data_IF_295669065534
#
_entry.id   IF_295669065534
#
_cell.length_a   1.000
_cell.length_b   1.000
_cell.length_c   1.000
_cell.angle_alpha   90.00
_cell.angle_beta   90.00
_cell.angle_gamma   90.00
#
_symmetry.space_group_name_H-M   'P 1'
#
loop_
_entity.id
_entity.type
_entity.pdbx_description
1 polymer ?
#
# COMPACT_ATOMS: atom_id res chain seq x y z
N UNK A 1 -15.08 1.04 30.32
CA UNK A 1 -16.21 0.05 30.20
C UNK A 1 -15.83 -1.32 29.46
N UNK A 2 -16.54 -2.22 29.65
CA UNK A 2 -16.14 -3.78 29.33
C UNK A 2 -16.90 -4.23 28.27
N UNK A 3 -16.96 -4.61 27.19
CA UNK A 3 -17.40 -4.39 25.44
C UNK A 3 -17.71 -5.72 25.40
N UNK A 4 -17.22 -6.93 26.17
CA UNK A 4 -17.44 -8.12 26.62
C UNK A 4 -19.12 -8.52 27.02
N UNK A 5 -19.62 -7.37 28.22
CA UNK A 5 -20.34 -7.58 28.57
C UNK A 5 -21.47 -7.26 28.40
N UNK A 6 -21.75 -6.27 26.82
CA UNK A 6 -22.37 -5.79 26.56
C UNK A 6 -23.81 -6.76 25.55
N UNK A 7 -24.64 -6.27 25.53
CA UNK A 7 -25.97 -7.43 24.80
C UNK A 7 -25.57 -7.26 23.56
N UNK A 8 -26.02 -7.81 22.56
CA UNK A 8 -25.63 -7.65 21.15
C UNK A 8 -26.22 -6.82 20.49
N UNK A 9 -27.44 -6.00 20.96
CA UNK A 9 -27.70 -5.00 20.41
C UNK A 9 -27.02 -3.46 20.13
N UNK A 10 -26.63 -3.59 21.87
CA UNK A 10 -25.78 -2.42 21.52
C UNK A 10 -24.09 -2.51 21.35
N UNK A 11 -23.71 -3.79 20.95
CA UNK A 11 -22.81 -3.97 20.22
C UNK A 11 -23.06 -3.32 18.68
N UNK A 12 -23.72 -4.23 18.58
CA UNK A 12 -23.81 -3.64 17.00
C UNK A 12 -24.56 -1.95 17.01
N UNK A 13 -25.08 -1.08 17.40
CA UNK A 13 -25.09 0.17 17.73
C UNK A 13 -23.72 0.71 17.69
N UNK A 14 -22.70 0.33 18.68
CA UNK A 14 -21.31 0.53 19.01
C UNK A 14 -20.47 0.59 17.85
N UNK A 15 -20.64 -0.90 16.73
CA UNK A 15 -19.91 -1.15 15.86
C UNK A 15 -19.84 0.40 14.61
N UNK A 16 -21.91 0.35 14.45
CA UNK A 16 -22.27 1.02 13.65
C UNK A 16 -21.19 2.88 13.92
N UNK A 17 -21.56 3.30 14.82
CA UNK A 17 -20.86 4.55 15.36
C UNK A 17 -19.36 4.29 15.22
N UNK A 18 -18.88 3.55 15.57
CA UNK A 18 -17.05 3.46 15.19
C UNK A 18 -17.05 3.18 13.59
N UNK A 19 -17.97 2.71 12.73
CA UNK A 19 -17.74 3.04 11.50
C UNK A 19 -18.25 4.10 11.03
N UNK A 20 -19.01 5.05 11.54
CA UNK A 20 -19.39 6.51 11.20
C UNK A 20 -18.52 7.05 11.50
N UNK A 21 -17.52 7.01 12.53
CA UNK A 21 -16.71 7.48 13.64
C UNK A 21 -16.93 8.38 14.29
N UNK A 22 -18.02 8.35 14.81
CA UNK A 22 -18.82 9.15 16.16
C UNK A 22 -18.73 8.73 17.30
N UNK A 23 -17.63 8.12 17.32
CA UNK A 23 -17.08 7.97 19.17
C UNK A 23 -16.17 8.87 19.12
N UNK A 24 -16.08 9.11 20.38
CA UNK A 24 -15.16 9.88 21.04
C UNK A 24 -13.44 8.97 21.14
N UNK A 25 -12.48 9.91 21.55
CA UNK A 25 -10.98 9.08 21.16
C UNK A 25 -10.65 8.15 22.32
N UNK A 26 -11.40 7.90 23.54
CA UNK A 26 -11.20 6.93 25.04
C UNK A 26 -12.40 5.77 24.21
N UNK A 27 -13.38 5.86 23.77
CA UNK A 27 -14.77 4.90 23.11
C UNK A 27 -13.95 4.21 22.10
N UNK A 28 -13.34 4.98 21.01
CA UNK A 28 -12.61 4.49 19.88
C UNK A 28 -11.84 3.47 20.28
N UNK A 29 -10.75 3.61 21.46
CA UNK A 29 -9.99 3.08 21.42
C UNK A 29 -10.34 1.74 22.38
N UNK A 30 -11.26 1.63 23.18
CA UNK A 30 -11.77 0.92 24.00
C UNK A 30 -12.44 -0.42 23.08
N UNK A 31 -13.31 -0.20 21.90
CA UNK A 31 -13.66 -0.52 20.43
C UNK A 31 -12.20 -1.69 20.05
N UNK A 32 -11.33 -1.07 19.55
CA UNK A 32 -10.04 -1.26 19.21
C UNK A 32 -9.04 -2.30 19.74
N UNK A 33 -9.40 -2.24 21.45
CA UNK A 33 -8.48 -2.91 22.38
C UNK A 33 -9.43 -4.46 21.88
N UNK A 34 -10.74 -3.98 22.17
CA UNK A 34 -11.63 -5.44 22.37
C UNK A 34 -12.21 -6.44 20.86
N UNK A 35 -11.82 -5.63 20.18
CA UNK A 35 -12.40 -6.23 18.74
C UNK A 35 -11.58 -7.66 18.18
N UNK A 36 -10.34 -7.48 18.88
CA UNK A 36 -9.38 -9.20 18.69
C UNK A 36 -10.09 -10.22 19.70
N UNK A 37 -10.79 -9.92 20.73
CA UNK A 37 -11.36 -10.97 21.81
C UNK A 37 -12.91 -10.80 21.42
N UNK A 38 -13.68 -10.17 20.43
CA UNK A 38 -15.04 -10.05 20.76
C UNK A 38 -15.48 -10.54 19.10
N UNK A 39 -16.04 -11.80 19.22
CA UNK A 39 -16.17 -12.41 17.80
C UNK A 39 -17.77 -11.61 17.49
N UNK A 40 -18.56 -11.19 18.22
CA UNK A 40 -19.70 -10.47 17.86
C UNK A 40 -19.57 -8.82 17.58
N UNK A 41 -18.99 -8.27 18.21
CA UNK A 41 -18.18 -6.97 17.67
C UNK A 41 -17.50 -7.03 16.70
N UNK A 42 -16.54 -8.39 15.96
CA UNK A 42 -16.36 -8.15 14.84
C UNK A 42 -17.53 -7.93 13.89
N UNK A 43 -18.38 -9.40 14.19
CA UNK A 43 -19.27 -9.60 13.02
C UNK A 43 -20.48 -8.32 13.02
N UNK A 44 -20.64 -7.71 13.79
CA UNK A 44 -21.36 -6.51 13.92
C UNK A 44 -20.48 -5.49 12.72
N UNK A 45 -19.29 -5.24 13.43
CA UNK A 45 -18.09 -4.18 12.18
C UNK A 45 -18.07 -4.56 10.85
N UNK A 46 -18.00 -6.13 10.86
CA UNK A 46 -18.20 -6.46 8.88
C UNK A 46 -19.57 -6.33 8.79
N UNK A 47 -20.67 -6.33 9.33
CA UNK A 47 -21.67 -5.99 8.77
C UNK A 47 -22.07 -4.37 8.14
N UNK A 48 -21.54 -3.82 9.23
CA UNK A 48 -21.55 -2.24 9.45
C UNK A 48 -20.85 -1.83 8.03
N UNK A 49 -19.41 -2.16 8.03
CA UNK A 49 -18.60 -1.64 6.96
C UNK A 49 -19.49 -2.52 5.38
N UNK A 50 -19.81 -3.36 5.29
CA UNK A 50 -20.70 -3.33 4.10
C UNK A 50 -21.52 -2.65 3.95
N UNK A 51 -22.39 -2.74 4.82
CA UNK A 51 -23.80 -1.93 4.54
C UNK A 51 -23.19 -0.30 3.88
N UNK A 52 -22.90 0.14 4.42
CA UNK A 52 -21.92 1.61 4.36
C UNK A 52 -21.47 1.67 3.79
N UNK A 53 -20.20 0.71 2.69
CA UNK A 53 -20.01 0.54 1.45
C UNK A 53 -20.72 1.05 0.87
N UNK A 54 -21.73 0.11 0.20
CA UNK A 54 -22.67 0.17 -0.91
C UNK A 54 -23.35 1.65 -0.86
N UNK A 55 -22.97 2.29 -0.06
CA UNK A 55 -23.75 3.88 -0.30
C UNK A 55 -22.89 4.72 -1.20
N UNK A 56 -21.34 4.30 -1.06
CA UNK A 56 -20.48 5.23 -1.83
C UNK A 56 -20.32 4.76 -2.90
N UNK A 57 -20.96 3.51 -3.32
CA UNK A 57 -20.72 3.06 -4.69
C UNK A 57 -21.60 4.84 -6.00
N UNK A 58 -22.47 4.93 -5.50
CA UNK A 58 -23.09 6.28 -6.70
C UNK A 58 -22.43 7.43 -6.88
N UNK A 59 -20.73 7.66 -5.86
CA UNK A 59 -20.23 8.80 -5.57
C UNK A 59 -19.24 8.40 -6.64
N UNK A 60 -19.04 9.29 -7.73
CA UNK A 60 -18.15 9.66 -8.67
C UNK A 60 -16.82 9.52 -8.34
N UNK A 61 -15.91 8.44 -8.88
CA UNK A 61 -14.46 8.26 -8.18
C UNK A 61 -13.59 10.14 -8.89
N UNK A 62 -12.98 11.06 -7.60
CA UNK A 62 -12.30 11.94 -8.12
C UNK A 62 -10.78 11.38 -8.33
N UNK A 63 -9.71 12.45 -8.94
CA UNK A 63 -8.47 12.00 -9.07
C UNK A 63 -7.45 12.80 -8.07
N UNK A 64 -7.34 12.62 -7.04
CA UNK A 64 -6.75 13.42 -5.80
C UNK A 64 -4.68 14.28 -6.47
N UNK A 65 -4.56 15.21 -6.48
CA UNK A 65 -3.41 15.23 -6.68
C UNK A 65 -2.11 14.74 -6.63
N UNK A 66 -1.29 13.93 -7.82
CA UNK A 66 -0.26 13.18 -7.82
C UNK A 66 0.72 13.35 -6.01
N UNK A 67 0.81 14.39 -5.62
CA UNK A 67 1.42 14.94 -4.77
C UNK A 67 0.92 14.38 -3.32
N UNK A 68 -0.47 13.55 -3.41
CA UNK A 68 -1.17 13.32 -2.16
C UNK A 68 -0.43 11.39 -1.89
N UNK A 69 -0.65 10.75 -2.72
CA UNK A 69 -0.10 9.69 -3.10
C UNK A 69 1.43 9.57 -2.68
N UNK A 70 2.41 10.21 -3.11
CA UNK A 70 3.94 10.08 -2.72
C UNK A 70 3.99 11.01 -1.44
N UNK A 71 3.05 11.73 -1.08
CA UNK A 71 3.20 12.26 1.14
C UNK A 71 2.85 11.14 1.54
N UNK A 72 2.27 10.26 1.17
CA UNK A 72 1.18 8.99 1.95
C UNK A 72 2.62 8.15 1.97
N UNK A 73 3.10 7.80 1.14
CA UNK A 73 4.23 6.59 1.16
C UNK A 73 5.31 7.30 1.82
N UNK A 74 5.92 8.79 1.47
CA UNK A 74 6.92 9.01 2.28
C UNK A 74 6.90 8.85 3.46
N UNK A 75 5.76 9.38 4.34
CA UNK A 75 5.15 9.18 6.03
C UNK A 75 5.26 7.54 6.87
N UNK A 76 4.42 6.66 5.67
CA UNK A 76 4.76 5.47 5.87
C UNK A 76 5.55 4.48 5.93
N UNK A 77 6.49 4.97 4.90
CA UNK A 77 7.97 4.10 4.58
C UNK A 77 8.94 4.94 4.30
N UNK A 78 9.06 6.29 4.77
CA UNK A 78 10.16 6.97 4.48
C UNK A 78 10.34 7.40 3.26
N UNK A 79 11.13 8.82 2.52
CA UNK A 79 11.38 9.15 1.42
C UNK A 79 11.74 7.53 0.61
N UNK A 80 12.47 7.24 -0.43
CA UNK A 80 13.52 6.43 -1.08
C UNK A 80 14.44 7.70 -1.44
N UNK A 81 15.72 6.98 -0.91
CA UNK A 81 16.91 7.76 -0.42
C UNK A 81 17.40 7.69 -2.25
N UNK A 82 17.36 9.18 -2.98
CA UNK A 82 17.66 9.25 -4.16
C UNK A 82 19.30 9.55 -4.30
N UNK A 83 20.03 8.99 -3.28
CA UNK A 83 21.35 8.93 -3.51
C UNK A 83 22.17 7.98 -4.73
N UNK A 84 21.46 6.55 -5.09
CA UNK A 84 21.39 5.66 -5.84
C UNK A 84 20.81 6.68 -7.61
N UNK A 85 19.92 7.64 -7.57
CA UNK A 85 19.52 8.33 -8.96
C UNK A 85 21.07 9.45 -8.69
N UNK A 86 21.25 9.78 -7.72
CA UNK A 86 22.78 10.78 -7.88
C UNK A 86 24.03 10.13 -8.56
N UNK A 87 23.99 8.86 -8.26
CA UNK A 87 25.32 8.09 -8.62
C UNK A 87 25.55 7.41 -9.97
N UNK A 88 24.19 7.62 -10.35
CA UNK A 88 23.62 7.18 -12.04
C UNK A 88 25.42 7.66 -13.11
N UNK A 89 25.48 9.23 -12.84
CA UNK A 89 26.10 9.46 -14.11
C UNK A 89 27.82 9.29 -13.97
N UNK A 90 27.99 9.06 -12.43
CA UNK A 90 29.52 8.66 -11.83
C UNK A 90 29.40 7.16 -12.88
N UNK A 91 28.68 6.21 -12.12
CA UNK A 91 28.37 4.88 -12.59
C UNK A 91 28.79 5.00 -14.09
N UNK A 92 28.28 5.50 -14.81
CA UNK A 92 27.85 5.80 -16.41
C UNK A 92 29.58 6.17 -16.80
N UNK A 93 30.31 7.02 -15.71
CA UNK A 93 31.46 7.22 -16.40
C UNK A 93 32.36 6.30 -16.37
N UNK A 94 32.30 5.91 -15.46
CA UNK A 94 32.94 4.55 -14.58
C UNK A 94 32.98 3.50 -15.67
N UNK A 95 31.59 3.01 -16.31
CA UNK A 95 31.47 1.98 -17.37
C UNK A 95 32.12 2.02 -18.73
N UNK A 96 32.02 3.87 -19.03
CA UNK A 96 32.51 4.41 -20.13
C UNK A 96 33.72 4.65 -20.38
N UNK A 97 34.90 4.45 -19.16
CA UNK A 97 36.17 4.45 -19.06
C UNK A 97 36.93 3.81 -20.04
N UNK A 98 38.30 4.39 -20.69
CA UNK A 98 38.55 3.18 -21.34
C UNK A 98 39.15 1.76 -21.44
N UNK A 99 39.08 1.46 -19.96
CA UNK A 99 39.44 0.55 -19.35
C UNK A 99 38.80 -0.74 -19.18
N UNK A 100 37.08 -0.10 -19.33
CA UNK A 100 36.14 -1.11 -19.04
C UNK A 100 35.26 -1.33 -20.64
N UNK A 101 35.83 -0.55 -21.38
CA UNK A 101 35.12 -1.33 -23.35
C UNK A 101 35.18 -2.79 -23.41
N UNK A 102 35.74 -3.68 -22.76
CA UNK A 102 35.52 -5.05 -22.83
C UNK A 102 34.79 -5.73 -21.89
N UNK A 103 34.45 -5.17 -20.82
CA UNK A 103 33.27 -6.01 -20.26
C UNK A 103 32.05 -5.38 -21.02
N UNK A 104 31.70 -4.03 -21.31
CA UNK A 104 30.47 -3.62 -22.69
C UNK A 104 30.84 -4.18 -23.59
N UNK A 105 31.63 -4.35 -24.16
CA UNK A 105 31.23 -5.28 -25.66
C UNK A 105 30.71 -7.04 -25.08
N UNK A 106 31.75 -7.31 -24.27
CA UNK A 106 30.96 -8.82 -23.69
C UNK A 106 29.54 -8.43 -23.43
N UNK A 107 29.02 -7.76 -22.48
CA UNK A 107 27.62 -7.17 -22.29
C UNK A 107 26.66 -7.63 -23.57
N UNK A 108 26.77 -6.29 -24.35
CA UNK A 108 26.07 -5.90 -25.53
C UNK A 108 26.33 -7.69 -26.50
N UNK A 109 27.32 -8.62 -26.31
CA UNK A 109 27.04 -9.41 -27.29
C UNK A 109 26.56 -10.52 -26.62
N UNK A 110 26.37 -10.64 -25.15
CA UNK A 110 25.52 -11.25 -24.12
C UNK A 110 24.01 -11.31 -24.84
N UNK A 111 23.77 -9.81 -24.52
CA UNK A 111 22.40 -9.48 -24.94
C UNK A 111 21.96 -9.46 -26.44
N UNK A 112 22.71 -9.41 -27.26
CA UNK A 112 22.68 -9.79 -28.62
C UNK A 112 21.78 -11.44 -29.03
N UNK A 113 22.71 -11.85 -28.59
CA UNK A 113 22.61 -13.39 -28.53
C UNK A 113 21.27 -13.80 -27.49
N UNK A 114 20.67 -13.45 -26.88
CA UNK A 114 19.29 -13.41 -25.55
C UNK A 114 18.48 -12.96 -26.66
N UNK A 115 18.29 -11.41 -27.36
CA UNK A 115 17.37 -10.78 -28.43
C UNK A 115 17.19 -12.14 -29.82
N UNK A 116 18.48 -12.67 -29.83
CA UNK A 116 18.60 -13.72 -31.30
C UNK A 116 17.96 -14.51 -30.74
N UNK A 117 17.98 -15.35 -29.34
CA UNK A 117 17.15 -16.76 -28.65
C UNK A 117 16.11 -16.52 -28.68
N UNK A 118 15.42 -15.20 -28.45
CA UNK A 118 13.84 -14.89 -27.68
C UNK A 118 13.81 -14.79 -29.33
N UNK A 119 13.95 -14.32 -30.60
CA UNK A 119 13.45 -14.29 -31.51
C UNK A 119 13.55 -15.66 -31.76
N UNK A 120 14.59 -16.68 -31.91
CA UNK A 120 13.97 -18.04 -32.25
C UNK A 120 12.88 -18.84 -31.49
N UNK A 121 13.05 -18.35 -30.24
CA UNK A 121 11.89 -19.64 -29.68
C UNK A 121 10.57 -19.00 -29.82
N UNK A 122 10.51 -17.50 -30.41
CA UNK A 122 8.95 -16.69 -30.59
C UNK A 122 8.76 -17.39 -31.77
N UNK A 123 9.73 -17.59 -32.91
CA UNK A 123 8.76 -17.89 -34.45
C UNK A 123 9.20 -19.64 -34.50
#
# INVERSE_FOLDING_TARGET
MVIGVMDRERKSVLAGEYVLGLLDPAERRAVERDLAGDADLRADLAFWEERLLALVDPVPAEVPPARVYARIEARLFGTPDPAWRARLPALWSELAAPGNRGLLAAVLLVKAALLVLLLYVLF
#
